data_IF_889611199359
#
_entry.id   IF_889611199359
#
_cell.length_a   1.000
_cell.length_b   1.000
_cell.length_c   1.000
_cell.angle_alpha   90.00
_cell.angle_beta   90.00
_cell.angle_gamma   90.00
#
_symmetry.space_group_name_H-M   'P 1'
#
loop_
_entity.id
_entity.type
_entity.pdbx_description
1 polymer ?
#
# COMPACT_ATOMS: atom_id res chain seq x y z
N UNK A 1 1.54 3.59 7.89
CA UNK A 1 3.09 2.53 7.45
C UNK A 1 2.47 0.90 7.61
N UNK A 2 2.80 0.21 6.56
CA UNK A 2 2.39 -1.62 6.79
C UNK A 2 3.34 -2.11 7.85
N UNK A 3 4.70 -2.00 7.99
CA UNK A 3 5.04 -2.60 8.69
C UNK A 3 4.92 -2.74 10.32
N UNK A 4 4.05 -1.61 11.05
CA UNK A 4 3.61 -1.52 12.17
C UNK A 4 2.11 -2.08 11.94
N UNK A 5 1.34 -1.82 11.14
CA UNK A 5 -0.55 -2.35 11.15
C UNK A 5 -0.65 -3.30 10.28
N UNK A 6 -1.82 -4.13 11.49
CA UNK A 6 -1.89 -4.83 10.53
C UNK A 6 -3.01 -4.54 9.79
N UNK A 7 -3.57 -5.86 8.53
CA UNK A 7 -4.13 -5.40 7.57
C UNK A 7 -5.68 -4.88 7.84
N UNK A 8 -6.17 -5.10 8.69
CA UNK A 8 -7.16 -4.66 8.95
C UNK A 8 -7.27 -3.13 9.53
N UNK A 9 -6.11 -3.02 10.37
CA UNK A 9 -5.84 -1.44 10.59
C UNK A 9 -5.29 -0.41 9.35
N UNK A 10 -4.76 -1.29 8.50
CA UNK A 10 -4.49 -0.22 6.92
C UNK A 10 -6.00 0.00 6.85
N UNK A 11 -6.83 -1.24 6.16
CA UNK A 11 -7.67 -1.08 6.04
C UNK A 11 -9.10 0.00 6.64
N UNK A 12 -8.75 -0.09 7.81
CA UNK A 12 -9.62 1.25 8.56
C UNK A 12 -9.28 2.47 7.92
N UNK A 13 -7.72 2.73 7.99
CA UNK A 13 -7.35 4.36 7.79
C UNK A 13 -7.48 4.23 6.75
N UNK A 14 -7.45 3.36 5.40
CA UNK A 14 -7.96 3.83 4.40
C UNK A 14 -9.32 4.13 3.93
N UNK A 15 -10.31 3.66 4.71
CA UNK A 15 -12.05 3.70 4.37
C UNK A 15 -11.90 5.71 5.21
N UNK A 16 -11.16 5.67 6.67
CA UNK A 16 -11.59 6.74 7.11
C UNK A 16 -10.76 8.07 6.82
N UNK A 17 -10.33 7.69 5.67
CA UNK A 17 -9.38 9.10 5.16
C UNK A 17 -9.97 9.09 3.73
N UNK A 18 -10.65 8.28 2.98
CA UNK A 18 -11.31 8.53 1.25
C UNK A 18 -12.18 9.72 1.47
N UNK A 19 -12.29 9.91 0.22
CA UNK A 19 -13.14 11.21 -0.26
C UNK A 19 -14.13 11.85 0.76
N UNK A 20 -14.43 12.73 1.47
CA UNK A 20 -13.65 14.80 0.95
C UNK A 20 -12.27 14.26 1.59
N UNK A 21 -11.86 13.48 2.23
CA UNK A 21 -10.57 13.76 2.99
C UNK A 21 -9.30 13.33 1.96
N UNK A 22 -8.26 14.23 2.25
CA UNK A 22 -6.85 13.96 1.73
C UNK A 22 -6.49 12.24 0.91
N UNK A 23 -6.77 11.07 1.64
CA UNK A 23 -6.79 9.81 1.77
C UNK A 23 -5.32 9.50 2.39
N UNK A 24 -5.29 8.04 2.35
CA UNK A 24 -4.08 6.90 3.00
C UNK A 24 -3.23 7.13 1.93
N UNK A 25 -1.70 7.46 2.44
CA UNK A 25 -0.51 7.38 1.26
C UNK A 25 0.63 6.14 1.80
N UNK A 26 1.36 6.61 0.95
CA UNK A 26 2.72 5.92 1.19
C UNK A 26 3.72 6.41 -0.02
N UNK A 27 4.88 5.86 0.14
CA UNK A 27 6.15 6.38 -0.94
C UNK A 27 6.23 4.99 -1.58
N UNK A 28 7.28 5.36 -2.44
CA UNK A 28 7.67 3.96 -3.56
C UNK A 28 8.97 4.96 -3.78
N UNK A 29 9.90 4.67 -3.46
CA UNK A 29 11.32 5.26 -3.60
C UNK A 29 11.23 7.09 -3.68
N UNK A 30 10.84 7.52 -2.86
CA UNK A 30 10.52 8.53 -2.63
C UNK A 30 9.21 9.60 -3.06
N UNK A 31 8.54 8.62 -3.87
CA UNK A 31 7.38 9.12 -4.67
C UNK A 31 6.12 8.80 -3.90
N UNK A 32 5.29 10.15 -3.31
CA UNK A 32 3.97 9.54 -3.08
C UNK A 32 3.15 8.86 -3.76
N UNK A 33 2.50 7.81 -3.30
CA UNK A 33 1.38 7.38 -3.61
C UNK A 33 0.40 7.43 -2.61
N UNK A 34 -1.13 7.92 -3.19
CA UNK A 34 -2.19 8.31 -2.63
C UNK A 34 -3.19 6.92 -3.14
N UNK A 35 -4.01 6.22 -1.86
CA UNK A 35 -3.97 4.73 -1.86
C UNK A 35 -5.82 5.27 -1.25
N UNK A 36 -6.78 5.02 -2.09
CA UNK A 36 -7.74 5.36 -2.15
C UNK A 36 -9.15 4.22 -1.86
N UNK A 37 -8.05 2.94 -1.88
CA UNK A 37 -9.39 1.63 -1.38
C UNK A 37 -8.39 0.42 -1.16
N UNK A 38 -8.73 -0.46 -0.65
CA UNK A 38 -7.86 -1.56 0.19
C UNK A 38 -9.17 -3.09 -0.30
N UNK A 39 -8.62 -4.02 -0.56
CA UNK A 39 -9.40 -5.12 -0.41
C UNK A 39 -8.78 -6.75 0.51
N UNK A 40 -9.56 -7.39 1.17
CA UNK A 40 -8.33 -7.76 2.26
C UNK A 40 -7.86 -9.65 0.97
N UNK A 41 -6.88 -10.20 1.13
CA UNK A 41 -6.43 -11.01 0.49
C UNK A 41 -7.43 -12.46 1.05
N UNK A 42 -7.63 -12.80 0.71
CA UNK A 42 -8.42 -14.53 0.87
C UNK A 42 -7.55 -15.30 1.00
N UNK A 43 -6.37 -15.19 0.82
CA UNK A 43 -5.54 -16.29 1.43
C UNK A 43 -3.99 -16.02 2.05
N UNK A 44 -3.48 -16.56 2.69
CA UNK A 44 -2.21 -16.57 3.34
C UNK A 44 -1.11 -16.92 2.50
N UNK A 45 -1.02 -17.38 1.28
CA UNK A 45 -0.25 -17.94 0.53
C UNK A 45 1.46 -16.65 0.57
N UNK A 46 0.38 -15.62 0.39
CA UNK A 46 1.94 -14.58 0.28
C UNK A 46 2.44 -14.11 2.00
N UNK A 47 3.59 -14.38 1.81
CA UNK A 47 4.34 -13.85 3.16
C UNK A 47 5.39 -13.33 2.84
N UNK A 48 5.79 -11.95 3.46
CA UNK A 48 7.22 -11.23 2.65
C UNK A 48 7.52 -10.23 4.08
N UNK A 49 8.10 -10.34 3.99
CA UNK A 49 8.82 -8.73 4.89
C UNK A 49 7.69 -7.71 5.26
N UNK A 50 7.57 -7.29 6.45
CA UNK A 50 6.32 -5.65 6.26
C UNK A 50 6.59 -4.95 5.50
N UNK A 51 5.40 -4.52 4.67
CA UNK A 51 6.47 -3.35 3.37
C UNK A 51 6.66 -3.86 2.18
N UNK A 52 6.44 -4.70 2.09
CA UNK A 52 6.72 -5.80 0.99
C UNK A 52 5.82 -6.01 -0.21
N UNK A 53 6.08 -5.84 -1.20
CA UNK A 53 4.88 -5.40 -2.68
C UNK A 53 5.69 -7.03 -2.49
N UNK A 54 4.38 -7.53 -2.88
CA UNK A 54 4.09 -9.01 -2.81
C UNK A 54 3.87 -9.20 -4.41
N UNK A 55 2.92 -9.05 -4.66
CA UNK A 55 2.31 -9.82 -6.34
C UNK A 55 1.53 -7.83 -6.74
N UNK A 56 1.47 -8.32 -8.09
CA UNK A 56 0.31 -6.83 -8.83
C UNK A 56 -0.48 -8.00 -9.73
N UNK A 57 -1.73 -7.47 -9.50
CA UNK A 57 -3.02 -8.02 -10.56
C UNK A 57 -3.73 -6.80 -10.97
N UNK A 58 -3.47 -6.46 -12.54
CA UNK A 58 -4.12 -5.20 -13.50
C UNK A 58 -3.32 -3.96 -12.45
N UNK A 59 -4.63 -3.59 -12.05
CA UNK A 59 -3.96 -2.14 -11.16
C UNK A 59 -3.78 -2.28 -9.58
N UNK A 60 -3.77 -3.12 -8.89
CA UNK A 60 -4.11 -3.77 -7.67
C UNK A 60 -2.62 -3.81 -7.54
N UNK A 61 -2.32 -3.93 -6.37
CA UNK A 61 -0.84 -4.43 -5.96
C UNK A 61 -1.03 -4.94 -3.93
N UNK A 62 -0.33 -6.49 -3.73
CA UNK A 62 -0.65 -6.75 -2.88
C UNK A 62 0.73 -6.58 -1.81
N UNK A 63 0.29 -6.18 -0.53
CA UNK A 63 1.35 -5.35 0.56
C UNK A 63 1.61 -6.29 1.46
N UNK A 64 2.52 -6.87 1.83
CA UNK A 64 2.27 -7.42 3.52
C UNK A 64 2.26 -6.21 4.58
N UNK A 65 1.24 -6.75 5.49
CA UNK A 65 1.63 -5.82 6.63
C UNK A 65 2.07 -6.66 7.95
N UNK A 66 1.89 -5.82 8.63
CA UNK A 66 2.32 -6.76 10.20
C UNK A 66 1.96 -8.35 10.48
N UNK A 67 0.42 -8.27 10.21
CA UNK A 67 0.40 -10.15 10.12
C UNK A 67 -0.04 -10.64 8.93
N UNK A 68 -0.88 -10.25 7.68
CA UNK A 68 -1.17 -10.73 6.64
C UNK A 68 -0.85 -9.59 5.37
N UNK A 69 -0.78 -10.04 4.18
CA UNK A 69 -0.85 -9.51 3.38
C UNK A 69 -2.49 -8.55 3.03
N UNK A 70 -2.62 -7.22 2.11
CA UNK A 70 -3.55 -6.54 2.17
C UNK A 70 -3.53 -6.15 0.16
N UNK A 71 -4.87 -5.90 -0.62
CA UNK A 71 -4.70 -5.39 -1.42
C UNK A 71 -4.74 -4.40 -1.30
N UNK A 72 -3.92 -3.35 -2.24
CA UNK A 72 -4.24 -1.79 -2.52
C UNK A 72 -4.67 -1.73 -3.97
N UNK A 73 -6.04 -0.65 -3.92
CA UNK A 73 -6.37 -0.71 -4.99
C UNK A 73 -6.76 0.99 -5.02
N UNK A 74 -7.43 1.48 -6.26
CA UNK A 74 -7.08 2.47 -6.54
C UNK A 74 -6.26 3.46 -6.46
N UNK A 75 -5.18 3.32 -6.69
CA UNK A 75 -4.03 4.38 -6.60
C UNK A 75 -3.93 5.73 -7.29
N UNK A 76 -3.03 6.86 -6.94
CA UNK A 76 -3.36 7.26 -7.44
C UNK A 76 -1.18 7.99 -7.43
N UNK A 77 -0.73 8.16 -8.00
CA UNK A 77 0.37 8.81 -8.58
C UNK A 77 0.72 10.06 -8.72
N UNK A 78 1.58 10.62 -7.55
CA UNK A 78 1.33 11.99 -7.76
C UNK A 78 2.66 12.56 -8.44
N UNK A 79 3.71 11.71 -8.48
CA UNK A 79 4.93 11.97 -9.62
C UNK A 79 4.53 11.38 -10.96
N UNK A 80 4.97 12.35 -11.96
CA UNK A 80 5.02 12.16 -12.99
C UNK A 80 5.24 10.84 -14.00
N UNK A 81 6.85 10.69 -13.14
CA UNK A 81 7.63 9.34 -13.59
C UNK A 81 7.32 8.12 -12.96
N UNK A 82 6.42 8.28 -11.78
CA UNK A 82 5.89 7.16 -11.45
C UNK A 82 4.74 6.63 -12.21
N UNK A 83 4.62 5.15 -11.76
CA UNK A 83 2.92 4.83 -12.48
C UNK A 83 3.46 3.47 -11.99
N UNK A 84 2.19 2.34 -12.36
CA UNK A 84 1.83 1.27 -11.89
C UNK A 84 2.75 0.07 -12.24
N UNK A 85 3.09 0.07 -13.35
CA UNK A 85 4.47 0.04 -14.19
C UNK A 85 5.60 -0.32 -13.52
N UNK A 86 5.97 0.83 -12.59
CA UNK A 86 7.45 1.14 -12.62
C UNK A 86 7.44 0.22 -10.78
N UNK A 87 6.77 -0.60 -10.24
CA UNK A 87 6.23 -0.30 -9.29
C UNK A 87 6.77 -2.76 -9.22
N UNK A 88 7.79 -2.02 -8.69
CA UNK A 88 8.93 -3.59 -8.61
C UNK A 88 8.65 -4.79 -7.51
N UNK A 89 7.59 -6.05 -7.80
CA UNK A 89 7.48 -6.67 -6.52
C UNK A 89 8.85 -7.26 -6.39
N UNK A 90 9.16 -7.41 -5.05
CA UNK A 90 9.84 -7.28 -3.68
C UNK A 90 10.39 -6.28 -3.36
N UNK A 91 10.33 -5.14 -4.03
CA UNK A 91 10.63 -3.91 -3.10
C UNK A 91 9.91 -3.52 -2.04
N UNK A 92 9.83 -2.85 -1.50
CA UNK A 92 9.27 -1.85 0.07
C UNK A 92 8.67 -0.63 -0.40
N UNK A 93 7.59 -0.60 0.10
CA UNK A 93 7.38 0.65 0.12
C UNK A 93 7.90 1.39 1.89
N UNK A 94 8.13 2.91 1.34
CA UNK A 94 9.61 3.41 1.84
C UNK A 94 8.14 3.58 3.85
N UNK A 95 9.40 3.55 4.22
CA UNK A 95 8.79 3.69 5.95
C UNK A 95 8.76 5.62 5.45
N UNK A 96 7.27 6.25 6.54
CA UNK A 96 7.36 7.19 6.34
C UNK A 96 7.72 7.66 7.21
N UNK A 97 9.02 8.42 7.51
CA UNK A 97 9.46 9.03 9.09
C UNK A 97 9.37 10.18 9.20
N UNK A 98 8.39 10.56 10.35
CA UNK A 98 8.74 12.06 10.96
C UNK A 98 7.61 12.83 10.10
N UNK A 99 6.50 12.03 9.22
CA UNK A 99 5.07 13.15 8.81
C UNK A 99 4.10 12.82 9.64
N UNK A 100 4.23 11.51 10.27
CA UNK A 100 2.95 11.55 11.18
C UNK A 100 3.48 10.30 12.34
#
# INVERSE_FOLDING_TARGET
DFSRMTSHQVDLLIRATTDPYPGAFTFYKKRKITIWGSEQNKTDWYKGTPGQILAKNKDRVLVQCSDRPIWIIELEFDSVDLNYDKIIIGNKFDINRGIF
#
